data_IF_498872337862
#
_entry.id   IF_498872337862
#
_cell.length_a   1.000
_cell.length_b   1.000
_cell.length_c   1.000
_cell.angle_alpha   90.00
_cell.angle_beta   90.00
_cell.angle_gamma   90.00
#
_symmetry.space_group_name_H-M   'P 1'
#
loop_
_entity.id
_entity.type
_entity.pdbx_description
1 polymer ?
#
# COMPACT_ATOMS: atom_id res chain seq x y z
N UNK A 1 54.80 39.11 12.31
CA UNK A 1 54.53 38.35 10.57
C UNK A 1 53.85 37.38 11.56
N UNK A 2 52.60 36.38 10.25
CA UNK A 2 52.10 35.42 10.56
C UNK A 2 52.02 34.37 11.36
N UNK A 3 50.53 34.31 12.35
CA UNK A 3 49.62 32.76 11.35
C UNK A 3 50.08 31.90 11.91
N UNK A 4 49.37 30.75 13.10
CA UNK A 4 47.97 30.10 13.03
C UNK A 4 47.48 29.96 13.91
N UNK A 5 46.02 29.89 14.24
CA UNK A 5 45.57 28.78 14.98
C UNK A 5 45.02 27.42 14.83
N UNK A 6 45.28 26.59 15.72
CA UNK A 6 44.32 25.72 15.77
C UNK A 6 43.43 24.86 16.75
N UNK A 7 41.96 25.68 16.87
CA UNK A 7 41.08 24.60 17.60
C UNK A 7 41.15 23.49 17.35
N UNK A 8 41.08 22.50 18.61
CA UNK A 8 40.99 21.02 18.79
C UNK A 8 39.23 20.80 19.03
N UNK A 9 38.74 21.32 18.10
CA UNK A 9 37.46 20.26 18.57
C UNK A 9 36.86 19.21 17.83
N UNK A 10 36.22 18.29 18.75
CA UNK A 10 35.53 17.13 17.75
C UNK A 10 35.94 15.89 17.31
N UNK A 11 35.57 14.93 18.59
CA UNK A 11 35.68 13.30 17.95
C UNK A 11 35.12 12.95 18.79
N UNK A 12 33.13 13.09 18.88
CA UNK A 12 32.31 12.23 19.71
C UNK A 12 31.10 12.29 18.80
N UNK A 13 30.34 12.23 17.52
CA UNK A 13 29.55 12.18 17.38
C UNK A 13 29.60 10.67 16.69
N UNK A 14 29.41 9.77 17.28
CA UNK A 14 29.25 8.75 17.26
C UNK A 14 28.04 8.50 16.12
N UNK A 15 28.31 7.81 14.94
CA UNK A 15 27.65 7.53 13.65
C UNK A 15 26.68 6.80 13.90
N UNK A 16 25.22 7.19 14.53
CA UNK A 16 24.08 6.25 14.75
C UNK A 16 23.91 5.67 12.98
N UNK A 17 23.98 5.06 12.93
CA UNK A 17 24.03 4.65 11.10
C UNK A 17 22.54 3.87 11.73
N UNK A 18 21.46 4.63 11.04
CA UNK A 18 19.89 4.29 11.03
C UNK A 18 20.07 3.49 10.13
N UNK A 19 20.06 2.17 10.22
CA UNK A 19 19.45 1.40 8.97
C UNK A 19 18.16 1.39 8.58
N UNK A 20 17.95 2.73 7.40
CA UNK A 20 16.79 3.07 6.85
C UNK A 20 16.68 1.71 5.96
N UNK A 21 15.97 0.78 6.16
CA UNK A 21 15.11 -0.36 5.70
C UNK A 21 14.25 0.45 4.44
N UNK A 22 15.05 0.28 3.42
CA UNK A 22 13.95 0.53 2.10
C UNK A 22 13.14 -0.66 2.00
N UNK A 23 12.27 -0.24 3.03
CA UNK A 23 10.80 -1.33 2.40
C UNK A 23 10.28 -0.62 0.41
N UNK A 24 11.39 -1.55 -0.26
CA UNK A 24 10.82 -1.74 -1.40
C UNK A 24 10.03 -2.17 -1.56
N UNK A 25 9.18 -1.38 -1.55
CA UNK A 25 7.49 -1.53 -2.38
C UNK A 25 7.80 -2.71 -3.67
N UNK A 26 9.00 -2.79 -4.41
CA UNK A 26 9.42 -3.46 -5.60
C UNK A 26 8.94 -5.18 -5.48
N UNK A 27 8.43 -5.14 -4.48
CA UNK A 27 7.56 -7.15 -4.89
C UNK A 27 6.02 -6.90 -5.04
N UNK A 28 5.26 -5.18 -5.23
CA UNK A 28 4.08 -5.34 -5.31
C UNK A 28 3.40 -4.74 -7.07
N UNK A 29 4.16 -4.83 -7.42
CA UNK A 29 3.55 -4.93 -9.41
C UNK A 29 4.59 -5.34 -10.28
N UNK A 30 4.42 -6.39 -10.46
CA UNK A 30 3.99 -7.56 -11.48
C UNK A 30 2.59 -7.85 -11.74
N UNK A 31 1.95 -7.09 -11.21
CA UNK A 31 0.09 -6.83 -11.82
C UNK A 31 0.04 -6.67 -13.13
N UNK A 32 -0.72 -6.89 -13.85
CA UNK A 32 -1.37 -6.48 -14.84
C UNK A 32 -2.75 -6.08 -14.31
N UNK A 33 -3.13 -6.16 -13.57
CA UNK A 33 -4.07 -5.00 -12.88
C UNK A 33 -4.70 -5.75 -10.88
N UNK A 34 -5.50 -4.49 -10.84
CA UNK A 34 -6.12 -4.64 -9.53
C UNK A 34 -7.46 -4.30 -9.48
N UNK A 35 -8.04 -4.30 -8.89
CA UNK A 35 -9.39 -3.27 -8.58
C UNK A 35 -9.85 -4.18 -7.07
N UNK A 36 -10.14 -3.30 -6.00
CA UNK A 36 -10.34 -3.55 -4.73
C UNK A 36 -11.51 -3.08 -3.85
N UNK A 37 -12.82 -3.59 -4.14
CA UNK A 37 -13.92 -3.03 -3.37
C UNK A 37 -14.30 -3.08 -1.97
N UNK A 38 -14.37 -1.71 -1.20
CA UNK A 38 -14.53 -2.43 0.16
C UNK A 38 -15.87 -1.69 0.18
N UNK A 39 -17.23 -2.18 1.08
CA UNK A 39 -18.45 -1.80 1.56
C UNK A 39 -18.58 -1.54 2.88
N UNK A 40 -18.92 -0.30 3.18
CA UNK A 40 -18.49 -0.35 5.02
C UNK A 40 -19.78 1.03 4.94
N UNK A 41 -20.87 1.08 5.89
CA UNK A 41 -21.60 1.91 6.68
C UNK A 41 -22.94 2.30 5.01
N UNK A 42 -22.75 2.07 4.18
CA UNK A 42 -23.41 2.51 2.76
C UNK A 42 -22.13 3.07 1.85
N UNK A 43 -20.62 3.53 2.34
CA UNK A 43 -19.75 3.72 1.58
C UNK A 43 -18.80 2.92 1.16
N UNK A 44 -18.73 3.07 -0.19
CA UNK A 44 -17.96 2.11 -1.11
C UNK A 44 -16.62 3.01 -1.26
N UNK A 45 -15.49 2.21 -0.64
CA UNK A 45 -13.95 2.21 -1.34
C UNK A 45 -13.69 1.45 -2.25
N UNK A 46 -12.95 2.13 -3.65
CA UNK A 46 -12.55 1.44 -4.86
C UNK A 46 -11.26 1.85 -5.16
N UNK A 47 -10.25 1.05 -4.96
CA UNK A 47 -8.67 0.76 -4.87
C UNK A 47 -8.74 0.39 -6.43
N UNK A 48 -8.43 0.79 -7.49
CA UNK A 48 -7.67 0.63 -8.64
C UNK A 48 -6.63 0.88 -9.55
N UNK A 49 -5.29 0.16 -9.75
CA UNK A 49 -4.34 0.21 -10.64
C UNK A 49 -4.53 -0.80 -11.97
N UNK A 50 -4.23 -0.46 -13.24
CA UNK A 50 -3.99 -0.81 -14.19
C UNK A 50 -2.21 -0.44 -14.80
N UNK A 51 -1.47 -1.80 -15.03
CA UNK A 51 -0.05 -1.18 -15.36
C UNK A 51 0.10 -0.12 -17.20
N UNK A 52 0.94 0.46 -16.49
CA UNK A 52 1.69 0.97 -16.14
C UNK A 52 1.53 1.99 -15.03
N UNK A 53 0.31 2.65 -15.20
CA UNK A 53 0.39 4.51 -14.98
C UNK A 53 -1.01 5.00 -14.22
N UNK A 54 -1.75 3.73 -14.14
CA UNK A 54 -3.21 3.92 -14.31
C UNK A 54 -3.67 3.68 -12.50
N UNK A 55 -3.43 4.53 -11.33
CA UNK A 55 -4.37 4.35 -10.40
C UNK A 55 -5.10 5.45 -10.48
N UNK A 56 -6.68 4.73 -9.60
CA UNK A 56 -7.42 5.35 -8.89
C UNK A 56 -8.05 5.10 -7.42
N UNK A 57 -8.24 6.47 -6.39
CA UNK A 57 -9.06 5.61 -5.62
C UNK A 57 -10.49 6.68 -5.23
N UNK A 58 -11.35 5.81 -4.90
CA UNK A 58 -12.68 6.26 -4.32
C UNK A 58 -12.90 5.98 -3.07
N UNK A 59 -13.92 7.33 -2.64
CA UNK A 59 -14.69 7.31 -1.29
C UNK A 59 -15.71 7.70 -1.55
N UNK A 60 -16.44 6.92 -1.49
CA UNK A 60 -18.05 7.41 -1.77
C UNK A 60 -18.56 8.09 -2.81
N UNK A 61 -18.17 9.09 -2.77
CA UNK A 61 -18.04 10.22 -4.06
C UNK A 61 -17.30 11.28 -4.79
N UNK A 62 -16.00 10.92 -3.96
CA UNK A 62 -14.70 11.68 -3.78
C UNK A 62 -13.89 10.51 -4.73
N UNK A 63 -12.84 11.31 -5.85
CA UNK A 63 -11.93 10.32 -6.43
C UNK A 63 -10.77 10.97 -6.91
N UNK A 64 -9.62 10.45 -6.54
CA UNK A 64 -8.36 10.53 -6.56
C UNK A 64 -7.85 9.87 -7.78
N UNK A 65 -6.88 10.77 -8.41
CA UNK A 65 -6.30 10.13 -9.28
C UNK A 65 -4.62 10.16 -8.89
N UNK A 66 -3.86 9.43 -9.74
CA UNK A 66 -2.18 10.26 -10.05
C UNK A 66 -1.54 9.40 -8.91
N UNK A 67 -0.39 10.17 -8.63
CA UNK A 67 0.30 9.94 -7.36
C UNK A 67 -0.02 9.92 -5.99
N UNK A 68 -1.06 10.49 -5.85
CA UNK A 68 -2.16 10.32 -4.28
C UNK A 68 -2.77 8.84 -4.65
N UNK A 69 -3.24 8.43 -5.83
CA UNK A 69 -4.20 7.52 -5.63
C UNK A 69 -3.05 6.14 -5.62
N UNK A 70 -1.72 6.11 -5.92
CA UNK A 70 -1.16 5.11 -5.93
C UNK A 70 -0.06 5.40 -4.57
N UNK A 71 -0.35 6.05 -3.82
CA UNK A 71 0.62 6.05 -2.56
C UNK A 71 -1.26 4.72 -1.62
N UNK A 72 -2.31 5.35 -1.95
CA UNK A 72 -3.25 4.72 -1.03
C UNK A 72 -3.07 3.18 -1.55
N UNK A 73 -3.10 3.26 -2.60
CA UNK A 73 -3.27 1.64 -3.42
C UNK A 73 -1.91 0.82 -2.59
N UNK A 74 -0.76 1.62 -2.65
CA UNK A 74 0.84 0.81 -2.21
C UNK A 74 0.30 0.36 -0.52
N UNK A 75 -0.55 1.27 -0.06
CA UNK A 75 -1.01 1.57 1.25
C UNK A 75 -2.05 0.26 1.60
N UNK A 76 -2.45 -0.09 1.08
CA UNK A 76 -3.50 -0.76 1.45
C UNK A 76 -3.13 -2.29 1.01
N UNK A 77 -1.57 -2.27 -0.16
CA UNK A 77 -1.36 -3.53 -0.90
C UNK A 77 -0.13 -3.77 0.11
N UNK A 78 0.27 -3.12 1.10
CA UNK A 78 1.38 -3.41 1.96
C UNK A 78 0.62 -4.04 3.33
N UNK A 79 -0.86 -2.99 3.64
CA UNK A 79 -1.54 -3.67 4.80
C UNK A 79 -2.06 -5.16 4.75
N UNK A 80 -2.91 -5.63 3.64
CA UNK A 80 -3.24 -6.72 3.16
C UNK A 80 -2.30 -7.92 2.67
N UNK A 81 -1.09 -7.63 2.74
CA UNK A 81 0.01 -8.60 1.81
C UNK A 81 -0.65 -9.58 0.72
N UNK A 82 -1.31 -8.93 -0.19
CA UNK A 82 -1.99 -9.53 -1.28
C UNK A 82 -0.84 -10.61 -2.00
N UNK A 83 -1.36 -11.95 -2.09
CA UNK A 83 -0.47 -12.66 -3.30
C UNK A 83 -1.30 -13.51 -3.55
N UNK A 84 -1.07 -14.49 -4.85
CA UNK A 84 -1.55 -15.43 -5.23
C UNK A 84 -2.86 -16.62 -4.30
N UNK A 85 -1.76 -16.84 -3.04
CA UNK A 85 -2.25 -17.54 -1.98
C UNK A 85 -2.66 -17.10 -0.99
N UNK A 86 -3.27 -15.57 -0.70
CA UNK A 86 -3.60 -14.83 -0.01
C UNK A 86 -5.46 -16.04 0.28
N UNK A 87 -5.58 -15.75 1.67
CA UNK A 87 -7.08 -16.32 2.41
C UNK A 87 -7.67 -14.74 2.44
N UNK A 88 -8.89 -14.93 1.96
CA UNK A 88 -9.70 -13.96 2.00
C UNK A 88 -10.13 -13.45 3.63
N UNK A 89 -10.28 -14.12 4.48
CA UNK A 89 -9.87 -14.53 6.27
C UNK A 89 -9.26 -13.21 6.28
N UNK A 90 -7.84 -13.68 6.20
CA UNK A 90 -6.76 -12.88 6.43
C UNK A 90 -6.78 -11.49 6.20
N UNK A 91 -7.26 -11.49 4.87
CA UNK A 91 -7.50 -10.11 4.07
C UNK A 91 -8.69 -9.48 4.89
N UNK A 92 -9.31 -9.75 5.36
CA UNK A 92 -10.76 -9.05 6.00
C UNK A 92 -10.08 -8.79 7.05
N UNK A 93 -9.67 -9.52 8.01
CA UNK A 93 -8.91 -9.52 9.64
C UNK A 93 -7.98 -8.20 9.91
N UNK A 94 -7.37 -8.09 8.41
CA UNK A 94 -6.15 -6.63 8.85
C UNK A 94 -6.93 -5.56 8.08
N UNK A 95 -7.69 -5.31 6.91
CA UNK A 95 -8.96 -4.87 7.00
C UNK A 95 -9.60 -4.41 7.76
N UNK A 96 -10.28 -5.17 9.07
CA UNK A 96 -10.72 -4.52 10.36
C UNK A 96 -10.31 -3.33 11.18
N UNK A 97 -9.00 -3.80 10.87
CA UNK A 97 -8.41 -2.55 11.70
C UNK A 97 -8.43 -0.68 11.59
N UNK A 98 -9.29 -1.15 9.79
CA UNK A 98 -9.29 0.47 9.42
C UNK A 98 -10.69 0.75 8.88
N UNK A 99 -11.44 -0.66 8.70
CA UNK A 99 -13.05 -0.74 8.11
C UNK A 99 -13.59 -1.40 9.42
N UNK A 100 -13.44 -1.05 10.46
CA UNK A 100 -14.09 -2.09 11.56
C UNK A 100 -15.77 -2.66 11.05
N UNK A 101 -16.21 -1.47 10.58
CA UNK A 101 -17.85 -2.19 9.90
C UNK A 101 -18.03 -2.65 8.48
N UNK A 102 -16.86 -3.39 8.08
CA UNK A 102 -16.55 -3.40 6.76
C UNK A 102 -18.25 -5.27 6.87
N UNK A 103 -18.58 -4.58 5.46
CA UNK A 103 -20.06 -5.20 5.02
C UNK A 103 -19.31 -6.29 4.15
N UNK A 104 -18.86 -5.88 2.87
CA UNK A 104 -18.22 -6.63 1.57
C UNK A 104 -16.71 -6.26 1.39
N UNK A 105 -16.33 -7.42 1.14
CA UNK A 105 -14.67 -7.07 0.23
C UNK A 105 -15.22 -8.20 -1.26
N UNK A 106 -14.57 -7.37 -2.08
CA UNK A 106 -14.15 -7.77 -3.54
C UNK A 106 -13.02 -7.38 -4.14
N UNK A 107 -12.06 -8.59 -4.85
CA UNK A 107 -10.36 -7.94 -4.60
C UNK A 107 -10.43 -8.53 -5.95
N UNK A 108 -9.98 -7.92 -6.93
CA UNK A 108 -9.95 -8.68 -8.33
C UNK A 108 -7.86 -8.31 -8.37
N UNK A 109 -6.83 -9.66 -8.89
CA UNK A 109 -5.88 -8.94 -8.67
C UNK A 109 -5.78 -10.44 -10.31
N UNK A 110 -5.31 -9.39 -11.24
CA UNK A 110 -4.51 -9.82 -12.37
C UNK A 110 -3.00 -10.04 -12.55
N UNK A 111 -2.65 -10.93 -12.34
CA UNK A 111 -1.27 -11.14 -12.26
C UNK A 111 -0.67 -10.72 -14.30
N UNK A 112 1.36 -10.52 -14.37
CA UNK A 112 1.80 -10.55 -15.23
C UNK A 112 1.31 -11.80 -16.28
N UNK A 113 1.45 -13.11 -16.09
CA UNK A 113 0.76 -14.11 -16.84
C UNK A 113 -0.65 -14.09 -16.92
N UNK A 114 -1.57 -13.00 -17.16
CA UNK A 114 -3.10 -12.59 -16.98
C UNK A 114 -4.07 -13.75 -16.38
N UNK A 115 -3.58 -13.91 -14.96
CA UNK A 115 -4.39 -15.18 -14.38
C UNK A 115 -4.52 -13.95 -12.96
N UNK A 116 -6.28 -14.21 -13.53
CA UNK A 116 -7.24 -13.85 -12.81
C UNK A 116 -7.33 -14.29 -11.85
N UNK A 117 -7.06 -13.83 -10.12
CA UNK A 117 -7.65 -14.32 -8.55
C UNK A 117 -7.98 -13.51 -7.96
N UNK A 118 -9.43 -13.94 -7.56
CA UNK A 118 -10.55 -13.41 -7.00
C UNK A 118 -10.70 -13.82 -5.72
N UNK A 119 -10.98 -12.85 -4.62
CA UNK A 119 -11.32 -13.08 -3.26
C UNK A 119 -12.81 -12.00 -3.02
N UNK A 120 -13.65 -13.17 -2.21
CA UNK A 120 -15.28 -12.33 -2.06
C UNK A 120 -15.53 -12.94 -0.97
N UNK A 121 -15.91 -11.78 0.06
CA UNK A 121 -16.62 -11.63 1.27
C UNK A 121 -17.92 -10.82 1.62
N UNK A 122 -18.70 -11.34 2.17
CA UNK A 122 -19.46 -10.53 2.66
C UNK A 122 -19.66 -10.82 4.88
N UNK A 123 -19.97 -10.03 5.26
CA UNK A 123 -20.93 -9.77 6.57
C UNK A 123 -21.72 -10.93 6.36
N UNK A 124 -22.27 -12.18 7.51
CA UNK A 124 -23.36 -13.02 7.47
C UNK A 124 -24.67 -12.33 8.32
#
# INVERSE_FOLDING_TARGET
MRKQSIFAGGYALLISLLLATTISASGVMSASSLRVTILENDVTYEYEYDNPHHYEYEEGRHVVRGEEAKQKVLELLTLIKLNENSKIEDIVRELKQHHPDIEKVDIRYMNDDNKLFTWVWHDE
#
